data_IF_789698917938
#
_entry.id   IF_789698917938
#
_cell.length_a   1.000
_cell.length_b   1.000
_cell.length_c   1.000
_cell.angle_alpha   90.00
_cell.angle_beta   90.00
_cell.angle_gamma   90.00
#
_symmetry.space_group_name_H-M   'P 1'
#
loop_
_entity.id
_entity.type
_entity.pdbx_description
1 polymer ?
#
# COMPACT_ATOMS: atom_id res chain seq x y z
N UNK A 1 14.46 -12.06 -11.84
CA UNK A 1 12.94 -12.08 -10.30
C UNK A 1 13.64 -12.73 -9.39
N UNK A 2 13.57 -12.86 -8.25
CA UNK A 2 14.03 -13.40 -6.84
C UNK A 2 13.20 -14.80 -6.93
N UNK A 3 12.26 -14.88 -7.62
CA UNK A 3 11.51 -16.06 -7.31
C UNK A 3 10.27 -15.79 -6.07
N UNK A 4 10.22 -14.67 -5.49
CA UNK A 4 8.92 -14.77 -4.06
C UNK A 4 8.03 -14.96 -4.71
N UNK A 5 6.88 -15.58 -4.20
CA UNK A 5 5.37 -16.22 -4.30
C UNK A 5 4.87 -15.84 -3.55
N UNK A 6 3.66 -14.53 -3.73
CA UNK A 6 2.52 -14.69 -3.25
C UNK A 6 1.68 -15.47 -3.02
N UNK A 7 0.90 -15.48 -0.99
CA UNK A 7 -0.13 -16.35 -0.97
C UNK A 7 -0.84 -15.93 -1.27
N UNK A 8 -2.11 -16.73 -1.79
CA UNK A 8 -3.66 -16.23 -1.97
C UNK A 8 -4.38 -16.41 -0.65
N UNK A 9 -3.97 -16.62 0.57
CA UNK A 9 -4.32 -16.48 1.69
C UNK A 9 -4.10 -15.33 2.54
N UNK A 10 -3.13 -14.68 2.34
CA UNK A 10 -2.86 -13.63 2.44
C UNK A 10 -3.79 -12.33 2.04
N UNK A 11 -3.63 -12.69 0.70
CA UNK A 11 -4.57 -11.33 -0.14
C UNK A 11 -5.93 -12.02 0.34
N UNK A 12 -6.57 -12.78 0.18
CA UNK A 12 -8.48 -13.29 0.83
C UNK A 12 -8.15 -12.25 2.02
N UNK A 13 -7.10 -12.21 3.03
CA UNK A 13 -7.16 -11.83 4.43
C UNK A 13 -6.97 -10.35 4.22
N UNK A 14 -6.18 -9.69 3.10
CA UNK A 14 -6.83 -8.43 2.75
C UNK A 14 -7.79 -7.88 2.31
N UNK A 15 -8.22 -8.49 1.55
CA UNK A 15 -9.34 -8.33 0.74
C UNK A 15 -11.00 -7.89 1.88
N UNK A 16 -10.84 -9.21 2.71
CA UNK A 16 -11.78 -9.14 3.77
C UNK A 16 -11.55 -7.87 4.49
N UNK A 17 -10.92 -7.65 4.91
CA UNK A 17 -10.07 -6.81 6.28
C UNK A 17 -10.62 -4.61 5.42
N UNK A 18 -10.37 -5.02 4.08
CA UNK A 18 -10.37 -3.90 3.42
C UNK A 18 -12.16 -3.96 3.30
N UNK A 19 -12.64 -4.93 2.93
CA UNK A 19 -14.16 -5.13 3.13
C UNK A 19 -15.08 -4.82 4.44
N UNK A 20 -14.64 -5.03 5.86
CA UNK A 20 -14.78 -4.82 6.55
C UNK A 20 -14.34 -3.30 6.88
N UNK A 21 -13.38 -3.13 6.96
CA UNK A 21 -12.50 -1.26 6.97
C UNK A 21 -13.55 -0.19 6.25
N UNK A 22 -14.14 -0.39 5.22
CA UNK A 22 -14.83 0.23 4.50
C UNK A 22 -16.25 1.02 5.01
N UNK A 23 -17.05 0.33 6.04
CA UNK A 23 -18.15 1.14 6.70
C UNK A 23 -17.31 1.97 7.60
N UNK A 24 -16.41 1.78 8.25
CA UNK A 24 -15.85 2.60 9.12
C UNK A 24 -15.00 4.06 8.32
N UNK A 25 -14.16 3.74 6.97
CA UNK A 25 -13.45 4.25 6.41
C UNK A 25 -14.87 5.60 6.07
N UNK A 26 -15.96 5.04 5.92
CA UNK A 26 -17.09 5.80 5.06
C UNK A 26 -17.88 7.08 5.97
N UNK A 27 -17.67 6.17 7.37
CA UNK A 27 -17.90 7.11 8.81
C UNK A 27 -17.03 8.14 8.87
N UNK A 28 -15.78 7.38 8.80
CA UNK A 28 -14.94 8.68 9.34
C UNK A 28 -14.68 10.00 8.51
N UNK A 29 -15.22 9.99 6.99
CA UNK A 29 -14.41 10.44 6.20
C UNK A 29 -15.86 11.33 5.07
N UNK A 30 -17.42 10.57 5.50
CA UNK A 30 -18.42 11.08 5.40
C UNK A 30 -18.42 12.87 5.16
N UNK A 31 -18.48 13.17 6.23
CA UNK A 31 -18.57 15.08 6.40
C UNK A 31 -17.36 15.43 5.50
N UNK A 32 -16.32 14.98 5.26
CA UNK A 32 -15.62 15.32 4.09
C UNK A 32 -15.52 15.52 2.47
N UNK A 33 -16.84 15.08 2.27
CA UNK A 33 -17.83 14.70 0.96
C UNK A 33 -17.17 13.52 0.65
N UNK A 34 -16.65 12.78 0.91
CA UNK A 34 -16.08 11.09 0.49
C UNK A 34 -17.38 10.51 0.32
N UNK A 35 -17.14 9.85 -0.99
CA UNK A 35 -18.74 9.16 -1.37
C UNK A 35 -18.39 7.68 -0.96
N UNK A 36 -19.65 6.96 0.01
CA UNK A 36 -19.20 5.86 0.12
C UNK A 36 -18.41 4.88 -0.79
N UNK A 37 -18.51 5.29 -2.06
CA UNK A 37 -18.03 3.96 -3.04
C UNK A 37 -16.48 4.21 -3.21
N UNK A 38 -15.93 4.94 -2.75
CA UNK A 38 -14.70 5.34 -3.11
C UNK A 38 -13.71 4.64 -2.03
N UNK A 39 -13.07 3.50 -2.22
CA UNK A 39 -12.09 2.80 -1.58
C UNK A 39 -11.22 3.02 -0.52
N UNK A 40 -11.34 2.28 0.49
CA UNK A 40 -10.26 2.58 1.25
C UNK A 40 -8.79 2.17 1.12
N UNK A 41 -7.68 2.39 1.90
CA UNK A 41 -6.28 2.09 1.03
C UNK A 41 -5.76 0.53 1.06
N UNK A 42 -6.64 0.03 1.64
CA UNK A 42 -6.51 -1.39 1.91
C UNK A 42 -7.02 -1.90 0.00
N UNK A 43 -7.63 -1.90 -0.11
CA UNK A 43 -8.07 -1.99 -1.86
C UNK A 43 -6.92 -1.56 -2.51
N UNK A 44 -6.14 -0.82 -2.08
CA UNK A 44 -4.98 -0.06 -3.14
C UNK A 44 -3.89 -1.50 -2.90
N UNK A 45 -3.55 -2.02 -1.46
CA UNK A 45 -2.80 -2.81 -1.18
C UNK A 45 -3.41 -4.12 -2.01
N UNK A 46 -4.42 -4.69 -1.78
CA UNK A 46 -4.96 -5.77 -2.38
C UNK A 46 -5.30 -6.07 -3.59
N UNK A 47 -5.27 -5.34 -4.70
CA UNK A 47 -5.67 -4.87 -5.78
C UNK A 47 -3.91 -5.40 -6.63
N UNK A 48 -3.21 -4.40 -6.34
CA UNK A 48 -1.52 -4.46 -6.64
C UNK A 48 -0.77 -5.92 -6.17
N UNK A 49 -1.44 -6.13 -5.19
CA UNK A 49 -0.97 -7.74 -4.54
C UNK A 49 -1.49 -8.94 -5.48
N UNK A 50 -2.73 -8.31 -5.76
CA UNK A 50 -3.90 -9.56 -6.63
C UNK A 50 -3.39 -9.36 -8.18
N UNK A 51 -2.79 -8.42 -8.51
CA UNK A 51 -2.32 -8.27 -9.99
C UNK A 51 -0.96 -8.94 -9.86
N UNK A 52 0.51 -8.31 -9.12
CA UNK A 52 1.04 -9.34 -9.25
C UNK A 52 1.10 -10.71 -8.76
N UNK A 53 0.20 -11.13 -8.10
CA UNK A 53 -0.20 -13.09 -8.23
C UNK A 53 -0.44 -12.90 -9.86
N UNK A 54 -1.16 -12.27 -10.60
CA UNK A 54 -1.80 -12.88 -11.94
C UNK A 54 -0.43 -12.64 -12.85
N UNK A 55 0.31 -11.74 -12.55
CA UNK A 55 1.42 -11.23 -12.94
C UNK A 55 2.64 -12.77 -13.18
N UNK A 56 2.73 -13.56 -11.98
CA UNK A 56 3.82 -14.26 -11.64
C UNK A 56 3.59 -16.01 -12.82
N UNK A 57 2.16 -15.93 -12.99
CA UNK A 57 1.44 -16.77 -14.32
C UNK A 57 1.28 -16.35 -15.33
N UNK A 58 2.07 -16.50 -16.14
CA UNK A 58 1.90 -15.32 -17.24
C UNK A 58 1.09 -15.99 -18.37
N UNK A 59 -0.18 -16.00 -17.88
CA UNK A 59 -1.25 -16.19 -19.02
C UNK A 59 -2.25 -15.17 -19.72
N UNK A 60 -2.40 -15.44 -20.58
CA UNK A 60 -3.31 -13.96 -21.68
C UNK A 60 -4.60 -14.08 -20.56
N UNK A 61 -5.26 -15.09 -19.93
CA UNK A 61 -6.43 -15.13 -19.15
C UNK A 61 -5.57 -13.98 -17.76
N UNK A 62 -5.02 -14.54 -17.14
CA UNK A 62 -4.15 -13.73 -16.07
C UNK A 62 -4.20 -11.94 -16.03
N UNK A 63 -3.26 -11.90 -17.23
CA UNK A 63 -2.90 -10.43 -18.11
C UNK A 63 -4.19 -9.91 -18.08
N UNK A 64 -5.36 -10.11 -19.04
CA UNK A 64 -7.12 -9.70 -18.73
C UNK A 64 -7.31 -9.41 -17.55
N UNK A 65 -7.13 -10.51 -16.66
CA UNK A 65 -7.62 -9.98 -15.31
C UNK A 65 -7.29 -9.12 -14.53
N UNK A 66 -5.58 -9.27 -14.27
CA UNK A 66 -4.92 -8.14 -13.81
C UNK A 66 -5.43 -6.55 -14.42
N UNK A 67 -5.42 -6.56 -15.16
CA UNK A 67 -5.72 -5.46 -16.40
C UNK A 67 -7.34 -4.55 -16.04
N UNK A 68 -8.30 -5.86 -15.86
CA UNK A 68 -10.16 -5.49 -15.63
C UNK A 68 -9.35 -5.16 -14.58
N UNK A 69 -9.22 -5.64 -13.10
CA UNK A 69 -8.74 -5.35 -11.65
C UNK A 69 -7.67 -3.71 -11.68
N UNK A 70 -7.43 -3.25 -12.64
CA UNK A 70 -7.12 -2.48 -12.41
C UNK A 70 -7.91 -1.02 -12.96
N UNK A 71 -8.33 -1.25 -14.17
CA UNK A 71 -9.09 -0.53 -14.60
C UNK A 71 -10.83 -0.57 -13.72
N UNK A 72 -11.17 -1.50 -13.28
CA UNK A 72 -11.96 -1.45 -12.56
C UNK A 72 -11.75 -0.31 -11.00
N UNK A 73 -10.93 -0.69 -10.60
CA UNK A 73 -10.14 -0.33 -8.88
C UNK A 73 -10.08 1.57 -9.31
N UNK A 74 -9.72 1.95 -10.95
CA UNK A 74 -9.12 3.60 -10.91
C UNK A 74 -10.11 4.50 -10.31
N UNK A 75 -11.37 4.31 -10.88
CA UNK A 75 -12.14 5.31 -11.02
C UNK A 75 -12.81 5.22 -9.48
N UNK A 76 -12.63 4.05 -8.95
CA UNK A 76 -12.99 4.10 -6.89
C UNK A 76 -12.01 4.72 -6.01
N UNK A 77 -10.29 4.79 -6.61
CA UNK A 77 -9.52 4.38 -5.95
C UNK A 77 -9.41 6.69 -5.98
N UNK A 78 -9.80 7.34 -6.50
CA UNK A 78 -10.15 8.57 -5.95
C UNK A 78 -9.47 9.32 -4.73
N UNK A 79 -10.10 8.47 -3.45
CA UNK A 79 -9.94 9.33 -2.11
C UNK A 79 -8.58 8.09 -1.98
N UNK A 80 -8.33 6.85 -2.21
CA UNK A 80 -7.35 5.89 -1.82
C UNK A 80 -5.97 6.15 -2.71
N UNK A 81 -5.27 7.19 -2.56
CA UNK A 81 -4.10 7.51 -3.34
C UNK A 81 -3.82 7.57 -4.71
N UNK A 82 -5.22 7.66 -5.49
CA UNK A 82 -4.92 7.18 -7.29
C UNK A 82 -3.93 6.40 -7.73
N UNK A 83 -3.22 6.57 -8.89
CA UNK A 83 -2.17 6.12 -9.56
C UNK A 83 -1.16 7.09 -8.90
N UNK A 84 -0.64 7.33 -7.99
CA UNK A 84 0.59 7.71 -7.39
C UNK A 84 0.71 6.40 -6.53
N UNK A 85 -0.49 6.51 -5.16
CA UNK A 85 -0.53 4.87 -4.44
C UNK A 85 0.01 3.49 -5.05
N UNK A 86 -0.53 3.41 -6.21
CA UNK A 86 -0.22 2.01 -7.10
C UNK A 86 0.68 1.82 -7.92
N UNK A 87 1.58 3.48 -7.91
CA UNK A 87 2.75 3.14 -8.79
C UNK A 87 4.00 3.32 -7.45
N UNK A 88 3.69 3.75 -6.12
CA UNK A 88 4.77 3.58 -5.17
C UNK A 88 4.91 1.88 -4.65
N UNK A 89 3.26 1.61 -4.56
CA UNK A 89 3.06 0.02 -4.11
C UNK A 89 3.83 -1.01 -5.27
N UNK A 90 3.46 -0.76 -6.32
CA UNK A 90 4.61 -1.30 -7.82
C UNK A 90 6.10 -1.56 -7.16
N UNK A 91 6.53 -0.01 -6.97
CA UNK A 91 7.82 0.34 -6.98
C UNK A 91 8.54 -0.20 -5.61
N UNK A 92 7.94 -0.42 -4.27
CA UNK A 92 7.80 -1.57 -3.11
C UNK A 92 8.03 -2.92 -3.74
N UNK A 93 7.11 -3.57 -4.34
CA UNK A 93 7.15 -4.65 -4.78
C UNK A 93 8.54 -5.01 -5.92
N UNK A 94 8.56 -4.32 -6.45
CA UNK A 94 9.47 -4.67 -7.25
C UNK A 94 11.41 -4.51 -6.80
N UNK A 95 11.51 -3.70 -5.87
CA UNK A 95 12.52 -3.52 -4.86
C UNK A 95 12.50 -5.22 -4.16
N UNK A 96 11.40 -5.79 -3.67
CA UNK A 96 11.05 -7.08 -3.06
C UNK A 96 11.67 -8.54 -3.70
N UNK A 97 10.90 -8.19 -4.94
CA UNK A 97 11.51 -9.22 -6.05
C UNK A 97 12.73 -9.08 -6.86
N UNK A 98 13.33 -8.13 -7.10
CA UNK A 98 14.75 -7.98 -7.18
C UNK A 98 16.21 -8.68 -6.45
N UNK A 99 17.07 -8.83 -7.23
CA UNK A 99 18.20 -9.67 -6.46
C UNK A 99 19.02 -8.42 -6.10
N UNK A 100 19.14 -9.12 -4.83
CA UNK A 100 20.47 -8.17 -3.72
C UNK A 100 21.42 -6.83 -4.20
N UNK A 101 22.17 -7.52 -5.52
CA UNK A 101 22.37 -6.60 -5.87
C UNK A 101 22.28 -5.16 -6.90
N UNK A 102 20.64 -5.32 -7.23
CA UNK A 102 19.90 -4.03 -8.01
C UNK A 102 18.90 -3.62 -7.26
N UNK A 103 18.98 -4.01 -5.63
CA UNK A 103 17.83 -3.59 -4.62
C UNK A 103 18.44 -1.88 -4.18
N UNK A 104 19.60 -1.28 -3.96
CA UNK A 104 19.72 -0.48 -3.66
C UNK A 104 19.21 0.54 -4.88
N UNK A 105 19.69 0.13 -6.30
CA UNK A 105 19.50 1.55 -6.93
C UNK A 105 17.95 1.39 -6.95
N UNK A 106 17.00 0.49 -7.05
CA UNK A 106 15.71 0.57 -7.23
C UNK A 106 15.25 0.89 -6.02
N UNK A 107 15.53 0.83 -4.71
CA UNK A 107 15.57 1.52 -3.78
C UNK A 107 15.32 3.40 -3.64
N UNK A 108 16.82 3.45 -4.48
CA UNK A 108 17.16 5.16 -4.54
C UNK A 108 16.03 5.93 -5.73
N UNK A 109 16.22 5.00 -6.83
CA UNK A 109 14.69 5.33 -7.97
C UNK A 109 13.25 4.96 -6.79
N UNK A 110 13.02 4.46 -6.33
CA UNK A 110 11.84 4.87 -5.32
C UNK A 110 11.47 5.68 -4.19
N UNK A 111 12.62 5.95 -3.84
CA UNK A 111 13.31 7.15 -2.79
C UNK A 111 13.08 8.75 -3.57
N UNK A 112 13.31 8.94 -4.43
CA UNK A 112 13.15 9.73 -5.49
C UNK A 112 11.78 9.87 -6.25
N UNK A 113 10.91 9.22 -6.09
CA UNK A 113 9.48 8.64 -6.36
C UNK A 113 8.72 9.44 -5.51
N UNK A 114 9.42 8.87 -3.90
CA UNK A 114 8.85 9.42 -2.68
C UNK A 114 9.19 11.10 -2.96
N UNK A 115 10.27 11.28 -3.12
CA UNK A 115 10.32 12.79 -3.02
C UNK A 115 9.54 13.79 -4.46
N UNK A 116 9.28 13.38 -5.54
CA UNK A 116 8.55 13.58 -6.31
C UNK A 116 7.20 13.92 -6.13
N UNK A 117 6.50 12.48 -5.52
CA UNK A 117 5.15 12.61 -4.89
C UNK A 117 5.10 13.93 -4.10
N UNK A 118 5.90 13.93 -2.91
CA UNK A 118 5.98 15.45 -1.73
C UNK A 118 5.74 16.61 -2.16
N UNK A 119 6.96 16.86 -3.15
CA UNK A 119 7.40 18.17 -4.13
C UNK A 119 6.29 18.89 -4.66
N UNK A 120 4.91 18.28 -4.45
CA UNK A 120 3.84 18.96 -5.24
C UNK A 120 3.29 19.70 -3.89
N UNK A 121 4.06 19.02 -2.70
CA UNK A 121 3.30 20.31 -1.80
C UNK A 121 4.21 20.55 -0.66
N UNK A 122 5.53 21.29 -1.29
CA UNK A 122 6.75 22.04 -1.19
C UNK A 122 7.63 21.24 -0.61
N UNK A 123 9.15 21.89 -0.73
CA UNK A 123 10.25 21.59 -0.20
C UNK A 123 10.46 21.06 1.11
N UNK A 124 9.71 21.58 2.17
CA UNK A 124 9.82 20.69 3.74
C UNK A 124 8.85 19.76 3.49
N UNK A 125 7.85 19.68 2.73
CA UNK A 125 7.45 18.18 2.10
C UNK A 125 7.78 17.53 1.99
N UNK A 126 8.63 17.13 0.49
CA UNK A 126 9.45 16.45 -0.08
C UNK A 126 10.95 16.05 1.06
N UNK A 127 11.39 16.89 1.97
CA UNK A 127 12.42 16.74 2.35
C UNK A 127 11.96 15.38 3.89
N UNK A 128 10.95 16.34 4.55
CA UNK A 128 10.25 15.15 5.46
C UNK A 128 9.93 13.99 5.18
N UNK A 129 9.22 13.71 3.87
CA UNK A 129 8.98 12.66 3.18
C UNK A 129 10.21 11.38 3.03
N UNK A 130 11.04 11.86 2.62
CA UNK A 130 11.98 11.41 2.52
C UNK A 130 12.98 10.87 3.85
N UNK A 131 12.90 11.40 4.85
CA UNK A 131 13.33 11.58 5.93
C UNK A 131 12.99 10.61 7.19
N UNK A 132 11.19 10.78 6.55
CA UNK A 132 10.80 9.79 7.50
C UNK A 132 11.35 8.14 6.31
N UNK A 133 10.79 8.24 5.58
CA UNK A 133 11.02 7.09 4.91
C UNK A 133 12.71 6.42 5.25
N UNK A 134 13.87 7.24 5.21
CA UNK A 134 15.37 6.85 5.49
C UNK A 134 14.98 6.41 7.34
N UNK A 135 14.49 7.16 7.88
CA UNK A 135 14.27 6.94 9.15
C UNK A 135 13.73 5.39 9.83
N UNK A 136 12.44 5.45 9.22
CA UNK A 136 11.82 4.25 9.37
C UNK A 136 12.66 2.77 9.02
N UNK A 137 13.60 3.12 7.45
CA UNK A 137 13.96 2.04 7.09
C UNK A 137 15.46 1.75 8.02
N UNK A 138 16.19 2.32 8.65
CA UNK A 138 17.53 2.68 9.65
C UNK A 138 16.85 2.43 11.25
N UNK A 139 15.66 2.55 10.91
CA UNK A 139 15.05 1.89 12.81
C UNK A 139 14.62 0.79 11.94
N UNK A 140 13.77 0.32 11.51
CA UNK A 140 13.66 -1.17 10.78
C UNK A 140 15.15 -1.77 11.14
N UNK A 141 15.99 -1.78 10.28
CA UNK A 141 17.23 -2.51 10.08
C UNK A 141 18.25 -2.57 11.73
N UNK A 142 18.22 -1.89 12.13
CA UNK A 142 18.85 -1.86 13.74
C UNK A 142 17.58 -2.39 14.42
N UNK A 143 16.34 -2.65 14.55
CA UNK A 143 15.54 -3.09 15.22
C UNK A 143 15.04 -4.61 14.95
N UNK A 144 15.69 -5.03 13.87
CA UNK A 144 14.99 -6.34 12.93
C UNK A 144 16.14 -7.39 13.31
N UNK A 145 16.98 -8.15 14.32
CA UNK A 145 17.98 -8.54 13.98
C UNK A 145 17.81 -10.27 13.11
N UNK A 146 18.63 -10.33 12.52
CA UNK A 146 18.49 -11.49 11.42
C UNK A 146 17.84 -11.62 9.96
N UNK A 147 18.27 -12.08 8.94
CA UNK A 147 17.91 -12.42 7.38
C UNK A 147 17.39 -13.33 7.52
N UNK A 148 15.92 -13.16 7.45
CA UNK A 148 14.75 -14.28 7.22
C UNK A 148 13.60 -13.85 8.44
N UNK A 149 13.65 -13.37 9.32
CA UNK A 149 12.56 -12.65 9.78
C UNK A 149 11.87 -12.34 9.66
N UNK A 150 10.53 -12.13 9.73
CA UNK A 150 9.42 -11.27 8.44
C UNK A 150 9.39 -10.74 9.97
N UNK A 151 9.15 -9.27 9.60
CA UNK A 151 8.47 -8.04 10.68
C UNK A 151 7.00 -8.90 11.14
N UNK A 152 6.82 -9.15 12.22
CA UNK A 152 5.47 -9.73 12.76
C UNK A 152 4.49 -8.77 12.68
N UNK A 153 4.48 -7.34 13.01
CA UNK A 153 3.81 -5.94 13.10
C UNK A 153 3.12 -6.29 11.90
N UNK A 154 3.26 -6.79 10.25
CA UNK A 154 3.14 -6.80 9.18
C UNK A 154 1.29 -8.00 9.99
N UNK A 155 0.92 -8.16 10.48
CA UNK A 155 0.01 -9.00 10.97
C UNK A 155 -1.23 -7.80 11.60
N UNK A 156 -0.72 -7.07 12.02
CA UNK A 156 -0.97 -5.97 13.15
C UNK A 156 -1.43 -4.55 12.00
N UNK A 157 -0.89 -4.14 10.85
CA UNK A 157 -1.38 -3.19 9.87
C UNK A 157 -3.20 -3.64 9.79
N UNK A 158 -3.91 -4.47 9.14
CA UNK A 158 -4.80 -4.14 9.27
C UNK A 158 -6.17 -3.68 10.28
N UNK A 159 -5.61 -4.62 11.44
CA UNK A 159 -6.25 -4.25 12.32
C UNK A 159 -6.54 -3.39 13.34
N UNK A 160 -4.39 -2.68 13.26
CA UNK A 160 -4.07 -1.24 13.74
C UNK A 160 -4.97 -0.14 12.59
N UNK A 161 -5.07 -0.04 11.35
CA UNK A 161 -6.16 0.46 10.70
C UNK A 161 -7.49 0.83 10.94
N UNK A 162 -8.18 -0.40 11.10
CA UNK A 162 -9.37 -0.77 10.92
C UNK A 162 -9.87 0.16 12.72
N UNK A 163 -9.10 -0.03 13.95
CA UNK A 163 -8.83 0.53 15.08
C UNK A 163 -8.60 1.82 14.70
N UNK A 164 -7.84 2.36 14.37
CA UNK A 164 -7.85 4.08 13.72
C UNK A 164 -8.87 4.59 13.06
N UNK A 165 -9.56 3.76 12.21
CA UNK A 165 -10.81 4.22 11.65
C UNK A 165 -12.34 4.74 12.52
N UNK A 166 -11.88 3.62 13.73
CA UNK A 166 -13.24 3.50 14.85
C UNK A 166 -12.68 4.89 15.57
N UNK A 167 -10.83 5.23 16.28
CA UNK A 167 -10.79 6.28 16.85
C UNK A 167 -11.32 7.72 16.24
N UNK A 168 -11.01 7.93 15.11
CA UNK A 168 -11.57 8.98 13.95
C UNK A 168 -13.26 9.00 14.42
N UNK A 169 -13.82 7.87 13.59
CA UNK A 169 -15.49 7.60 13.84
C UNK A 169 -15.77 8.34 15.35
N UNK A 170 -14.98 7.96 16.50
CA UNK A 170 -15.08 8.33 17.96
C UNK A 170 -15.36 9.79 18.24
N UNK A 171 -13.94 10.40 17.40
CA UNK A 171 -13.68 11.78 17.88
C UNK A 171 -14.20 12.61 16.64
N UNK A 172 -14.88 12.21 15.54
CA UNK A 172 -16.10 13.25 15.11
C UNK A 172 -17.58 12.87 15.47
N UNK A 173 -17.74 11.72 16.36
CA UNK A 173 -19.19 11.89 16.84
C UNK A 173 -18.96 12.58 18.21
N UNK A 174 -18.34 12.74 18.78
CA UNK A 174 -18.05 13.12 19.95
C UNK A 174 -17.78 14.98 20.25
N UNK A 175 -17.29 15.62 18.82
CA UNK A 175 -16.96 16.92 18.10
C UNK A 175 -18.70 17.21 17.77
#
# INVERSE_FOLDING_TARGET
>A
MAGKTLRQHSLNRLWLMALLAQPGYWLAFRDVGLAWWQLNILFTFAVVMQVARFLQSVTVLNGAAAFVSLVGYLPLSSASYGIPGLLMLAGALLIWQVRDSLRPALFAFWLLLVALLNARHGDVMTLSGVLLTLTVLFCVHGLVPAPGRRLQAGRWFAPAYALHLLCIVFMVSVL
#
